data_IF_188694117110
#
_entry.id   IF_188694117110
#
_cell.length_a   1.000
_cell.length_b   1.000
_cell.length_c   1.000
_cell.angle_alpha   90.00
_cell.angle_beta   90.00
_cell.angle_gamma   90.00
#
_symmetry.space_group_name_H-M   'P 1'
#
loop_
_entity.id
_entity.type
_entity.pdbx_description
1 polymer ?
#
# COMPACT_ATOMS: atom_id res chain seq x y z
N UNK A 1 -29.31 -18.47 -16.46
CA UNK A 1 -27.83 -18.10 -16.70
C UNK A 1 -27.19 -16.70 -16.03
N UNK A 2 -28.07 -15.83 -15.79
CA UNK A 2 -27.53 -14.45 -15.19
C UNK A 2 -27.18 -14.88 -13.78
N UNK A 3 -28.41 -16.01 -12.73
CA UNK A 3 -27.89 -16.21 -11.61
C UNK A 3 -26.79 -17.18 -10.94
N UNK A 4 -26.06 -17.91 -12.00
CA UNK A 4 -24.37 -18.33 -12.22
C UNK A 4 -23.50 -17.48 -12.53
N UNK A 5 -23.84 -16.46 -13.19
CA UNK A 5 -22.82 -15.36 -13.02
C UNK A 5 -22.67 -14.24 -12.03
N UNK A 6 -24.07 -14.36 -11.38
CA UNK A 6 -23.41 -13.35 -10.34
C UNK A 6 -22.67 -14.24 -9.64
N UNK A 7 -23.00 -15.57 -9.05
CA UNK A 7 -22.66 -16.26 -7.77
C UNK A 7 -20.42 -16.26 -8.74
N UNK A 8 -20.19 -16.41 -9.76
CA UNK A 8 -18.86 -16.76 -10.09
C UNK A 8 -18.44 -15.18 -10.08
N UNK A 9 -19.06 -14.13 -10.04
CA UNK A 9 -18.41 -12.95 -9.62
C UNK A 9 -17.65 -12.66 -8.36
N UNK A 10 -19.41 -13.16 -7.43
CA UNK A 10 -18.22 -12.80 -5.91
C UNK A 10 -17.52 -14.04 -5.37
N UNK A 11 -17.83 -15.11 -6.44
CA UNK A 11 -16.34 -16.30 -5.99
C UNK A 11 -15.35 -15.73 -6.21
N UNK A 12 -14.93 -14.63 -7.52
CA UNK A 12 -13.92 -14.22 -8.04
C UNK A 12 -13.33 -13.65 -6.99
N UNK A 13 -13.86 -12.63 -6.42
CA UNK A 13 -13.98 -11.30 -5.46
C UNK A 13 -13.44 -11.63 -3.80
N UNK A 14 -14.15 -13.37 -3.43
CA UNK A 14 -13.21 -14.14 -2.95
C UNK A 14 -12.49 -14.86 -2.62
N UNK A 15 -11.96 -14.84 -4.13
CA UNK A 15 -10.35 -15.83 -4.37
C UNK A 15 -9.34 -14.42 -4.31
N UNK A 16 -10.00 -13.40 -4.86
CA UNK A 16 -8.55 -12.46 -5.09
C UNK A 16 -8.49 -11.54 -3.50
N UNK A 17 -9.69 -11.74 -2.70
CA UNK A 17 -9.42 -10.88 -1.10
C UNK A 17 -8.14 -12.41 -0.44
N UNK A 18 -8.84 -13.53 -0.44
CA UNK A 18 -7.89 -14.77 -0.19
C UNK A 18 -6.34 -14.68 -0.50
N UNK A 19 -6.17 -14.12 -1.96
CA UNK A 19 -5.20 -14.19 -2.51
C UNK A 19 -4.18 -13.03 -2.09
N UNK A 20 -4.79 -11.60 -1.69
CA UNK A 20 -4.11 -10.75 -1.27
C UNK A 20 -3.93 -10.87 0.33
N UNK A 21 -4.84 -11.81 0.88
CA UNK A 21 -4.34 -12.03 2.28
C UNK A 21 -2.96 -12.61 1.94
N UNK A 22 -2.06 -13.52 1.81
CA UNK A 22 -1.46 -14.73 1.76
C UNK A 22 -0.07 -13.17 2.06
N UNK A 23 0.49 -13.88 3.49
CA UNK A 23 1.39 -13.28 4.00
C UNK A 23 3.00 -13.15 3.59
N UNK A 24 2.75 -13.26 2.47
CA UNK A 24 4.61 -13.62 1.71
C UNK A 24 5.71 -12.65 2.07
N UNK A 25 5.24 -11.46 2.40
CA UNK A 25 6.07 -10.63 3.27
C UNK A 25 6.57 -10.78 4.65
N UNK A 26 5.62 -11.01 5.07
CA UNK A 26 6.05 -11.93 6.34
C UNK A 26 6.41 -12.66 6.74
N UNK A 27 6.81 -13.93 5.80
CA UNK A 27 6.91 -15.24 6.11
C UNK A 27 8.59 -14.90 5.36
N UNK A 28 9.03 -14.15 4.67
CA UNK A 28 10.30 -13.68 4.06
C UNK A 28 11.48 -13.07 5.44
N UNK A 29 9.91 -12.14 5.81
CA UNK A 29 10.70 -12.16 7.19
C UNK A 29 11.30 -12.49 8.75
N UNK A 30 9.96 -13.33 8.68
CA UNK A 30 10.65 -14.55 9.18
C UNK A 30 11.50 -15.40 8.89
N UNK A 31 11.62 -15.85 7.67
CA UNK A 31 12.85 -16.82 7.30
C UNK A 31 14.17 -16.33 7.07
N UNK A 32 14.28 -14.52 7.15
CA UNK A 32 15.52 -13.87 7.63
C UNK A 32 16.03 -13.90 8.70
N UNK A 33 15.22 -14.17 9.83
CA UNK A 33 15.23 -14.27 10.65
C UNK A 33 14.54 -12.94 12.21
N UNK A 34 14.07 -12.38 11.18
CA UNK A 34 13.40 -11.16 11.89
C UNK A 34 11.56 -10.92 11.70
N UNK A 35 11.17 -10.83 12.99
CA UNK A 35 9.36 -10.78 12.91
C UNK A 35 8.95 -9.22 12.56
N UNK A 36 8.47 -9.29 11.42
CA UNK A 36 8.24 -7.64 10.88
C UNK A 36 7.41 -6.93 11.84
N UNK A 37 6.19 -7.73 12.53
CA UNK A 37 5.78 -7.06 13.86
C UNK A 37 6.39 -6.37 14.60
N UNK A 38 7.53 -7.03 14.76
CA UNK A 38 8.43 -6.60 16.13
C UNK A 38 9.72 -5.29 15.98
N UNK A 39 10.12 -5.83 14.93
CA UNK A 39 11.29 -5.31 14.22
C UNK A 39 11.08 -4.46 13.24
N UNK A 40 12.24 -3.03 13.27
CA UNK A 40 11.93 -1.70 12.40
C UNK A 40 10.95 -1.15 12.68
N UNK A 41 10.10 -0.79 11.84
CA UNK A 41 8.81 0.04 11.67
C UNK A 41 7.40 -0.54 12.23
N UNK A 42 7.38 -1.92 13.00
CA UNK A 42 6.53 -2.72 12.67
C UNK A 42 5.23 -3.02 11.83
N UNK A 43 6.03 -2.36 10.79
CA UNK A 43 4.86 -2.38 9.22
C UNK A 43 4.94 -3.71 8.43
N UNK A 44 4.45 -4.62 8.49
CA UNK A 44 4.77 -6.01 7.13
C UNK A 44 4.18 -5.27 5.77
N UNK A 45 5.40 -5.07 5.51
CA UNK A 45 5.33 -3.87 4.37
C UNK A 45 6.74 -4.16 3.45
N UNK A 46 7.07 -3.28 2.16
CA UNK A 46 8.21 -3.75 1.68
C UNK A 46 9.87 -3.03 2.20
N UNK A 47 9.48 -1.79 2.45
CA UNK A 47 10.55 -0.75 3.56
C UNK A 47 10.89 -1.20 4.70
N UNK A 48 10.21 -2.09 5.40
CA UNK A 48 10.26 -2.77 6.57
C UNK A 48 11.34 -3.96 6.07
N UNK A 49 10.84 -4.84 5.65
CA UNK A 49 11.26 -5.80 4.92
C UNK A 49 12.64 -6.09 4.46
N UNK A 50 12.67 -5.05 3.73
CA UNK A 50 14.26 -4.09 3.48
C UNK A 50 15.43 -3.83 4.03
N UNK A 51 14.87 -2.90 5.24
CA UNK A 51 15.44 -2.75 6.33
C UNK A 51 15.92 -3.80 7.27
N UNK A 52 15.25 -5.05 7.23
CA UNK A 52 15.59 -6.08 8.45
C UNK A 52 16.06 -7.51 7.81
N UNK A 53 15.28 -7.69 6.59
CA UNK A 53 15.92 -8.96 5.73
C UNK A 53 16.32 -8.88 4.61
N UNK A 54 16.88 -7.21 4.62
CA UNK A 54 17.30 -7.16 2.88
C UNK A 54 16.65 -7.17 1.63
N UNK A 55 17.75 -6.48 0.49
CA UNK A 55 17.37 -6.01 -0.44
C UNK A 55 16.50 -7.18 -1.16
N UNK A 56 17.00 -8.24 -1.40
CA UNK A 56 16.69 -9.21 -2.28
C UNK A 56 15.05 -9.98 -1.65
N UNK A 57 14.99 -10.20 -0.83
CA UNK A 57 13.68 -10.44 0.14
C UNK A 57 12.37 -9.37 0.05
N UNK A 58 12.79 -7.91 0.11
CA UNK A 58 12.20 -7.21 -0.07
C UNK A 58 11.63 -7.28 -1.43
N UNK A 59 12.31 -7.40 -2.42
CA UNK A 59 12.06 -7.43 -4.19
C UNK A 59 10.98 -8.20 -4.40
N UNK A 60 11.38 -9.57 -4.02
CA UNK A 60 10.46 -10.69 -4.00
C UNK A 60 8.90 -11.02 -3.56
N UNK A 61 9.15 -9.94 -2.23
CA UNK A 61 7.97 -9.70 -1.24
C UNK A 61 7.36 -8.58 -1.99
N UNK A 62 7.95 -7.68 -2.57
CA UNK A 62 7.16 -6.13 -3.61
C UNK A 62 6.81 -6.83 -4.89
N UNK A 63 7.62 -7.67 -5.49
CA UNK A 63 6.68 -8.08 -6.59
C UNK A 63 5.59 -9.15 -6.40
N UNK A 64 5.63 -9.99 -5.19
CA UNK A 64 4.40 -10.69 -4.87
C UNK A 64 3.33 -9.85 -4.56
N UNK A 65 3.26 -8.91 -3.32
CA UNK A 65 2.35 -8.04 -3.04
C UNK A 65 1.96 -7.19 -4.13
N UNK A 66 2.61 -6.76 -5.13
CA UNK A 66 2.08 -6.56 -6.80
C UNK A 66 1.21 -6.72 -7.31
N UNK A 67 1.35 -8.16 -7.18
CA UNK A 67 0.82 -9.19 -8.05
C UNK A 67 -0.76 -9.14 -7.61
N UNK A 68 -0.71 -9.02 -6.13
CA UNK A 68 -1.93 -9.14 -5.50
C UNK A 68 -3.36 -8.48 -5.78
N UNK A 69 -2.45 -7.28 -5.96
CA UNK A 69 -3.75 -6.21 -7.24
C UNK A 69 -3.57 -6.20 -8.30
N UNK A 70 -2.61 -7.03 -9.40
CA UNK A 70 -2.60 -6.83 -10.56
C UNK A 70 -2.88 -8.21 -10.72
N UNK A 71 -3.11 -9.02 -10.63
CA UNK A 71 -2.80 -10.85 -11.22
C UNK A 71 -4.77 -10.93 -11.10
N UNK A 72 -5.61 -10.73 -9.92
CA UNK A 72 -6.98 -10.66 -9.87
C UNK A 72 -7.93 -10.22 -11.15
N UNK A 73 -6.82 -8.96 -11.28
CA UNK A 73 -7.62 -8.03 -12.47
C UNK A 73 -7.66 -9.40 -13.68
N UNK A 74 -6.37 -8.88 -13.96
CA UNK A 74 -5.97 -9.34 -15.43
C UNK A 74 -6.53 -10.96 -15.22
N UNK A 75 -6.63 -11.92 -14.47
CA UNK A 75 -7.04 -13.03 -14.54
C UNK A 75 -8.54 -12.97 -14.91
N UNK A 76 -9.72 -11.94 -14.11
CA UNK A 76 -10.79 -11.83 -14.75
C UNK A 76 -11.16 -11.58 -15.74
N UNK A 77 -10.01 -10.50 -16.39
CA UNK A 77 -10.07 -9.88 -17.85
C UNK A 77 -10.05 -11.11 -18.47
N UNK A 78 -9.43 -12.18 -18.53
CA UNK A 78 -8.84 -13.40 -19.39
C UNK A 78 -10.19 -14.43 -19.55
N UNK A 79 -10.41 -14.13 -18.32
CA UNK A 79 -11.90 -15.22 -18.28
C UNK A 79 -13.26 -14.45 -18.91
N UNK A 80 -13.09 -13.72 -19.68
CA UNK A 80 -14.13 -12.65 -20.13
C UNK A 80 -15.04 -12.24 -19.37
N UNK A 81 -14.84 -11.87 -17.38
CA UNK A 81 -15.61 -11.11 -16.93
C UNK A 81 -15.64 -9.46 -17.39
N UNK A 82 -16.59 -8.63 -16.82
CA UNK A 82 -17.21 -7.18 -17.29
C UNK A 82 -15.61 -6.23 -16.87
N UNK A 83 -15.59 -5.36 -17.21
CA UNK A 83 -14.42 -4.77 -16.49
C UNK A 83 -14.62 -3.80 -15.19
N UNK A 84 -15.65 -3.73 -14.90
CA UNK A 84 -15.73 -3.47 -13.45
C UNK A 84 -15.93 -4.73 -12.25
N UNK A 85 -16.06 -5.77 -12.77
CA UNK A 85 -15.96 -7.22 -12.26
C UNK A 85 -14.55 -7.14 -11.68
N UNK A 86 -13.88 -7.58 -12.63
CA UNK A 86 -12.64 -7.49 -12.80
C UNK A 86 -11.50 -6.45 -11.97
N UNK A 87 -11.99 -5.01 -12.05
CA UNK A 87 -11.31 -4.20 -11.07
C UNK A 87 -11.56 -4.37 -10.02
N UNK A 88 -12.99 -4.84 -9.22
CA UNK A 88 -13.11 -5.03 -8.12
C UNK A 88 -12.52 -6.00 -7.78
N UNK A 89 -12.22 -7.28 -8.50
CA UNK A 89 -10.90 -8.28 -8.20
C UNK A 89 -10.07 -7.94 -7.31
N UNK A 90 -9.56 -6.72 -8.14
CA UNK A 90 -8.23 -5.91 -7.63
C UNK A 90 -8.01 -5.15 -6.56
N UNK A 91 -9.31 -4.65 -6.42
CA UNK A 91 -9.66 -3.54 -5.17
C UNK A 91 -9.77 -4.90 -3.61
N UNK A 92 -10.16 -6.17 -3.95
CA UNK A 92 -10.38 -7.16 -3.10
C UNK A 92 -9.19 -7.34 -2.79
N UNK A 93 -8.06 -7.79 -3.67
CA UNK A 93 -6.87 -8.06 -3.54
C UNK A 93 -5.79 -7.12 -2.79
N UNK A 94 -6.31 -5.61 -2.88
CA UNK A 94 -5.65 -4.77 -2.41
C UNK A 94 -6.13 -4.73 -0.63
N UNK A 95 -7.43 -5.02 -0.66
CA UNK A 95 -8.28 -4.94 0.80
C UNK A 95 -7.43 -6.19 1.52
N UNK A 96 -7.43 -7.55 0.59
CA UNK A 96 -6.40 -8.44 1.66
C UNK A 96 -5.24 -8.01 1.67
N UNK A 97 -4.42 -7.63 1.32
CA UNK A 97 -3.04 -7.13 1.90
C UNK A 97 -3.18 -6.19 2.85
N UNK A 98 -4.13 -4.97 2.99
CA UNK A 98 -4.40 -4.18 4.22
C UNK A 98 -5.11 -4.95 5.42
N UNK A 99 -5.64 -6.18 4.66
CA UNK A 99 -6.43 -6.67 6.21
C UNK A 99 -6.40 -7.69 5.64
N UNK A 100 -5.28 -8.49 5.73
CA UNK A 100 -4.81 -10.16 5.48
C UNK A 100 -6.09 -11.09 6.93
N UNK A 101 -6.60 -11.92 6.69
CA UNK A 101 -7.27 -12.83 7.60
C UNK A 101 -6.23 -14.03 7.91
N UNK A 102 -5.26 -13.98 7.30
CA UNK A 102 -4.24 -14.84 8.10
C UNK A 102 -3.10 -14.36 8.62
N UNK A 103 -3.26 -12.90 8.62
CA UNK A 103 -2.41 -12.02 10.07
C UNK A 103 -3.15 -11.28 10.80
N UNK A 104 -4.34 -12.18 11.43
CA UNK A 104 -5.72 -10.98 12.04
C UNK A 104 -6.05 -9.80 11.73
N UNK A 105 -6.28 -9.56 10.43
CA UNK A 105 -5.90 -8.14 9.72
C UNK A 105 -5.59 -7.21 9.96
N UNK A 106 -3.71 -7.43 10.46
CA UNK A 106 -2.74 -6.70 10.74
C UNK A 106 -1.72 -6.87 9.28
N UNK A 107 -1.87 -6.27 8.26
CA UNK A 107 -1.30 -6.02 7.26
C UNK A 107 -0.49 -5.21 7.39
N UNK A 108 -0.11 -5.33 5.59
CA UNK A 108 0.73 -3.90 5.16
C UNK A 108 -0.27 -2.68 5.07
N UNK A 109 0.30 -1.52 4.17
CA UNK A 109 -0.15 -0.47 4.04
C UNK A 109 -0.79 -0.51 2.54
N UNK A 110 -0.40 -1.33 1.58
CA UNK A 110 -1.54 -2.26 0.44
C UNK A 110 -1.06 -1.17 -0.50
N UNK A 111 0.43 -0.31 -0.42
CA UNK A 111 0.78 0.32 -1.79
C UNK A 111 1.39 -0.34 -2.85
N UNK A 112 2.52 -1.58 -2.49
CA UNK A 112 2.53 -1.94 -4.06
C UNK A 112 1.43 -2.94 -4.24
N UNK A 113 0.33 -3.61 -3.78
CA UNK A 113 -1.03 -4.03 -3.66
C UNK A 113 -1.53 -2.56 -5.13
N UNK A 114 -1.55 -2.03 -4.34
CA UNK A 114 -2.14 -0.15 -5.40
C UNK A 114 -1.51 -0.15 -6.37
N UNK A 115 -0.31 -0.24 -6.55
CA UNK A 115 0.33 -0.11 -7.68
C UNK A 115 0.41 -1.14 -8.61
N UNK A 116 0.08 -1.98 -8.81
CA UNK A 116 -0.15 -3.56 -9.04
C UNK A 116 -1.39 -3.50 -9.78
N UNK A 117 -2.99 -2.84 -9.26
CA UNK A 117 -4.19 -2.76 -9.50
C UNK A 117 -4.44 -1.51 -10.20
N UNK A 118 -3.85 -0.25 -10.13
CA UNK A 118 -3.85 0.65 -10.43
C UNK A 118 -3.44 0.94 -12.05
N UNK A 119 -2.35 0.38 -11.99
CA UNK A 119 -1.71 0.02 -13.26
C UNK A 119 -2.67 -0.69 -14.84
N UNK A 120 -3.50 -1.54 -13.98
CA UNK A 120 -4.17 -2.15 -14.88
C UNK A 120 -5.50 -1.52 -15.13
N UNK A 121 -5.80 -0.93 -13.96
CA UNK A 121 -7.33 0.11 -13.79
C UNK A 121 -6.85 1.30 -15.23
N UNK A 122 -5.74 2.00 -15.01
CA UNK A 122 -5.33 3.64 -15.72
C UNK A 122 -4.25 3.83 -15.79
N UNK A 123 -3.69 3.10 -16.99
CA UNK A 123 -2.24 3.32 -16.92
C UNK A 123 -1.77 5.28 -17.09
N UNK A 124 -2.87 5.90 -17.46
CA UNK A 124 -2.41 7.10 -17.66
C UNK A 124 -2.29 8.04 -15.74
N UNK A 125 -3.43 7.54 -15.06
CA UNK A 125 -3.44 7.79 -13.91
C UNK A 125 -2.65 7.43 -13.08
N UNK A 126 -2.28 6.04 -13.33
CA UNK A 126 -0.79 5.50 -12.54
C UNK A 126 0.37 6.28 -12.76
N UNK A 127 0.72 6.38 -14.27
CA UNK A 127 1.59 7.36 -14.52
C UNK A 127 1.69 8.71 -13.87
N UNK A 128 0.65 9.46 -13.67
CA UNK A 128 0.59 10.41 -12.68
C UNK A 128 0.81 10.32 -11.06
N UNK A 129 0.26 9.37 -10.59
CA UNK A 129 0.27 9.02 -9.36
C UNK A 129 1.90 7.94 -9.31
N UNK A 130 3.04 7.92 -9.89
CA UNK A 130 3.95 7.81 -9.82
C UNK A 130 4.84 9.37 -9.81
N UNK A 131 4.67 9.62 -9.80
CA UNK A 131 5.59 11.48 -9.70
C UNK A 131 5.41 11.95 -8.59
N UNK A 132 4.28 11.88 -7.67
CA UNK A 132 4.84 12.20 -6.29
C UNK A 132 5.75 11.28 -5.25
N UNK A 133 5.26 10.14 -5.70
CA UNK A 133 6.05 8.81 -5.17
C UNK A 133 7.90 8.81 -5.59
N UNK A 134 8.03 9.16 -6.69
CA UNK A 134 9.52 9.31 -7.17
C UNK A 134 10.18 10.30 -7.07
N UNK A 135 9.67 11.43 -7.00
CA UNK A 135 9.90 12.86 -5.87
C UNK A 135 9.89 12.15 -4.49
N UNK A 136 9.20 12.30 -3.44
CA UNK A 136 9.65 11.68 -2.35
C UNK A 136 10.66 10.48 -2.04
N UNK A 137 10.83 9.58 -3.13
CA UNK A 137 11.73 8.85 -2.80
C UNK A 137 13.45 9.22 -3.26
N UNK A 138 13.53 10.10 -4.49
CA UNK A 138 14.45 10.74 -4.66
C UNK A 138 15.06 11.79 -3.65
N UNK A 139 13.99 12.68 -3.07
CA UNK A 139 14.23 13.66 -2.05
C UNK A 139 14.80 12.92 -0.87
N UNK A 140 14.27 11.70 -0.58
CA UNK A 140 14.95 10.79 0.59
C UNK A 140 16.14 10.41 0.61
N UNK A 141 16.66 10.07 -0.85
CA UNK A 141 17.96 9.37 -1.54
C UNK A 141 19.05 10.91 -1.39
N UNK A 142 18.32 11.75 -1.96
CA UNK A 142 19.48 12.74 -2.02
C UNK A 142 19.73 13.52 -0.62
N UNK A 143 18.63 13.78 0.34
CA UNK A 143 18.48 14.19 1.24
C UNK A 143 19.69 13.21 2.62
N UNK A 144 19.93 11.89 2.36
CA UNK A 144 20.61 10.91 3.10
C UNK A 144 22.02 11.29 2.56
N UNK A 145 22.23 11.65 1.32
CA UNK A 145 24.21 11.62 1.00
C UNK A 145 24.30 12.91 1.76
N UNK A 146 23.21 13.95 1.51
CA UNK A 146 24.21 15.71 2.57
C UNK A 146 24.32 15.71 3.37
N UNK A 147 23.33 14.68 4.37
CA UNK A 147 23.80 14.15 5.97
C UNK A 147 24.23 13.24 6.44
N UNK A 148 25.67 12.60 5.53
CA UNK A 148 26.71 11.97 6.07
C UNK A 148 27.23 12.33 6.87
N UNK A 149 27.50 13.28 6.53
CA UNK A 149 28.61 14.93 7.09
C UNK A 149 28.18 15.10 8.56
N UNK A 150 26.89 15.04 9.19
CA UNK A 150 26.79 15.66 9.62
C UNK A 150 26.02 14.54 11.41
N UNK A 151 26.71 15.19 12.88
CA UNK A 151 26.14 14.35 13.72
C UNK A 151 24.76 13.61 13.58
N UNK A 152 24.68 12.65 14.64
CA UNK A 152 23.39 12.64 14.78
C UNK A 152 22.22 12.66 15.56
N UNK A 153 21.42 14.36 15.21
CA UNK A 153 20.58 15.03 15.89
C UNK A 153 19.32 14.74 16.27
N UNK A 154 18.57 15.34 16.83
CA UNK A 154 17.54 14.77 17.69
C UNK A 154 16.25 13.98 16.71
N UNK A 155 15.95 13.13 16.80
CA UNK A 155 15.09 12.31 15.75
C UNK A 155 13.88 12.86 15.29
N UNK A 156 13.22 13.50 16.13
CA UNK A 156 11.81 14.64 15.81
C UNK A 156 12.07 15.60 14.52
N UNK A 157 13.16 15.99 14.48
CA UNK A 157 13.65 16.50 13.51
C UNK A 157 14.50 15.93 12.13
N UNK A 158 14.27 14.51 11.93
CA UNK A 158 14.70 14.21 10.50
C UNK A 158 13.76 13.89 9.55
N UNK A 159 13.62 15.20 8.77
CA UNK A 159 12.73 15.12 7.81
C UNK A 159 12.97 14.20 6.55
N UNK A 160 13.77 13.00 6.59
CA UNK A 160 14.22 12.02 5.82
C UNK A 160 13.40 10.69 5.76
N UNK A 161 12.59 10.59 6.87
CA UNK A 161 11.07 9.61 7.69
C UNK A 161 10.12 10.08 6.53
N UNK A 162 9.87 11.14 5.89
CA UNK A 162 8.79 12.01 5.69
C UNK A 162 8.27 11.73 4.02
N UNK A 163 9.45 11.44 3.74
CA UNK A 163 8.73 12.36 1.85
C UNK A 163 8.46 11.57 1.31
N UNK A 164 8.79 9.98 1.44
CA UNK A 164 8.52 8.59 0.88
C UNK A 164 7.16 8.40 1.46
N UNK A 165 6.50 8.36 2.57
CA UNK A 165 5.56 8.48 2.43
C UNK A 165 4.41 9.38 2.79
N UNK A 166 5.13 10.48 2.69
CA UNK A 166 4.19 12.10 2.06
C UNK A 166 3.76 11.55 0.40
N UNK A 167 5.07 11.39 -0.92
CA UNK A 167 4.45 10.77 -1.32
C UNK A 167 3.72 9.65 -2.10
N UNK A 168 3.67 9.22 -1.24
CA UNK A 168 2.65 7.84 -0.65
C UNK A 168 1.41 8.53 -0.96
N UNK A 169 1.26 9.15 -0.17
CA UNK A 169 -0.11 9.63 0.73
C UNK A 169 -0.50 10.56 -0.63
N UNK A 170 0.18 11.41 -1.51
CA UNK A 170 0.31 12.38 -2.27
C UNK A 170 -0.28 11.81 -3.78
N UNK A 171 0.47 10.50 -3.81
CA UNK A 171 -0.07 9.86 -5.05
C UNK A 171 -1.12 8.69 -4.88
N UNK A 172 -1.24 8.88 -4.01
CA UNK A 172 -2.65 7.55 -3.36
C UNK A 172 -4.15 8.38 -4.00
N UNK A 173 -3.78 10.04 -3.54
CA UNK A 173 -5.15 10.83 -3.22
C UNK A 173 -5.08 11.63 -4.64
N UNK A 174 -4.47 11.77 -5.47
CA UNK A 174 -4.03 11.84 -6.87
C UNK A 174 -4.51 11.48 -7.91
N UNK A 175 -4.49 9.71 -7.89
CA UNK A 175 -5.13 8.63 -8.64
C UNK A 175 -6.08 8.83 -8.84
N UNK A 176 -7.29 8.80 -8.34
CA UNK A 176 -8.97 9.37 -8.67
C UNK A 176 -9.05 10.35 -9.40
N UNK A 177 -8.33 11.54 -9.08
CA UNK A 177 -8.35 12.62 -9.90
C UNK A 177 -7.55 12.76 -11.39
N UNK A 178 -6.43 11.90 -11.25
CA UNK A 178 -6.06 11.57 -12.20
C UNK A 178 -6.32 10.56 -13.60
N UNK A 179 -7.62 9.61 -13.10
CA UNK A 179 -8.01 9.02 -13.38
C UNK A 179 -9.72 9.14 -14.07
N UNK A 180 -10.04 10.40 -13.63
CA UNK A 180 -10.75 11.29 -14.30
C UNK A 180 -10.90 11.84 -15.26
N UNK A 181 -9.53 12.70 -15.66
CA UNK A 181 -9.50 12.88 -16.66
C UNK A 181 -9.29 12.04 -18.04
N UNK A 182 -9.63 10.36 -17.85
CA UNK A 182 -9.73 9.58 -18.68
C UNK A 182 -10.88 10.19 -19.30
N UNK A 183 -11.32 10.22 -20.24
CA UNK A 183 -12.69 10.83 -21.06
C UNK A 183 -13.27 9.36 -21.77
N UNK A 184 -12.38 8.49 -22.23
CA UNK A 184 -12.78 6.76 -22.64
C UNK A 184 -13.35 6.02 -21.26
N UNK A 185 -13.54 6.69 -20.18
CA UNK A 185 -13.87 5.93 -19.04
C UNK A 185 -15.63 6.30 -18.48
N UNK A 186 -16.39 4.74 -18.84
CA UNK A 186 -17.59 5.26 -18.63
C UNK A 186 -17.77 5.50 -16.69
N UNK A 187 -19.13 5.78 -16.86
CA UNK A 187 -19.17 6.68 -15.29
C UNK A 187 -19.07 5.58 -14.58
N UNK A 188 -18.99 4.47 -14.36
CA UNK A 188 -19.04 3.57 -12.92
C UNK A 188 -17.42 2.78 -12.88
N UNK A 189 -17.05 3.20 -14.11
CA UNK A 189 -15.79 2.91 -14.06
C UNK A 189 -14.82 3.77 -13.08
N UNK A 190 -15.20 4.91 -12.80
CA UNK A 190 -14.82 6.40 -12.43
C UNK A 190 -14.58 5.69 -10.12
N UNK A 191 -15.31 4.80 -9.82
CA UNK A 191 -15.57 4.58 -8.90
C UNK A 191 -14.64 3.89 -8.03
N UNK A 192 -13.69 2.43 -9.22
CA UNK A 192 -12.81 1.71 -8.94
C UNK A 192 -11.65 2.80 -8.45
N UNK A 193 -10.96 3.60 -8.90
CA UNK A 193 -9.87 4.55 -8.64
C UNK A 193 -10.44 5.18 -7.24
N UNK A 194 -11.41 5.80 -6.95
CA UNK A 194 -11.71 6.18 -5.79
C UNK A 194 -12.07 5.41 -4.30
N UNK A 195 -12.47 4.05 -4.69
CA UNK A 195 -12.21 2.66 -3.75
C UNK A 195 -10.56 2.19 -3.18
N UNK A 196 -9.90 2.36 -3.81
CA UNK A 196 -8.78 1.85 -4.02
C UNK A 196 -8.00 3.06 -3.04
N UNK A 197 -8.15 4.66 -3.81
CA UNK A 197 -7.32 5.68 -2.28
C UNK A 197 -8.10 5.24 -1.36
N UNK A 198 -9.37 4.74 -0.95
CA UNK A 198 -9.99 5.19 0.08
C UNK A 198 -9.86 3.75 0.92
N UNK A 199 -9.61 2.44 0.35
CA UNK A 199 -8.69 1.68 1.22
C UNK A 199 -8.06 1.70 1.82
N UNK A 200 -6.54 2.30 0.94
CA UNK A 200 -5.53 2.35 1.31
C UNK A 200 -5.15 3.83 2.61
N UNK A 201 -5.88 4.73 2.07
CA UNK A 201 -6.29 5.87 2.88
C UNK A 201 -6.68 5.41 4.63
N UNK A 202 -7.89 4.57 4.57
CA UNK A 202 -8.61 4.39 5.63
C UNK A 202 -7.40 2.99 6.49
N UNK A 203 -6.40 2.64 6.02
CA UNK A 203 -5.56 1.41 6.07
C UNK A 203 -4.31 2.30 6.97
N UNK A 204 -4.39 2.79 6.38
CA UNK A 204 -3.47 4.18 6.78
C UNK A 204 -3.74 5.05 8.37
N UNK A 205 -5.21 5.65 8.26
CA UNK A 205 -5.61 5.77 8.96
C UNK A 205 -6.24 4.97 10.57
N UNK A 206 -6.24 3.51 9.98
CA UNK A 206 -5.93 2.24 10.86
C UNK A 206 -5.16 1.63 11.55
N UNK A 207 -3.78 1.99 10.69
CA UNK A 207 -2.53 1.08 11.01
C UNK A 207 -2.65 1.79 12.86
N UNK A 208 -2.11 0.84 13.83
CA UNK A 208 -1.39 0.89 14.88
C UNK A 208 -0.30 1.40 15.20
N UNK A 209 -0.59 2.52 15.87
CA UNK A 209 0.05 3.29 16.60
C UNK A 209 1.66 2.38 17.34
N UNK A 210 2.62 3.01 17.63
CA UNK A 210 3.92 2.97 18.52
C UNK A 210 2.84 3.11 19.97
N UNK A 211 3.09 1.88 20.96
CA UNK A 211 2.56 2.29 22.10
C UNK A 211 3.13 3.77 23.02
N UNK A 212 4.60 3.94 22.38
CA UNK A 212 4.71 4.99 23.11
C UNK A 212 5.12 6.39 23.14
N UNK A 213 4.37 6.67 21.64
CA UNK A 213 4.68 7.65 20.64
C UNK A 213 3.83 9.01 21.04
N UNK A 214 2.92 9.11 21.84
CA UNK A 214 1.84 10.04 22.43
C UNK A 214 1.09 9.91 23.57
N UNK A 215 2.09 10.67 24.31
CA UNK A 215 0.99 10.93 26.08
C UNK A 215 0.31 12.30 25.64
N UNK A 216 -0.88 12.45 26.33
CA UNK A 216 -1.63 13.83 26.46
C UNK A 216 -3.19 14.42 25.69
N UNK A 217 -3.54 15.03 25.89
CA UNK A 217 -4.78 15.85 25.35
C UNK A 217 -4.68 15.84 23.79
N UNK A 218 -3.60 16.39 23.65
CA UNK A 218 -3.19 16.59 21.75
C UNK A 218 -3.22 15.58 21.10
N UNK A 219 -3.38 14.22 21.88
CA UNK A 219 -3.23 12.69 21.13
C UNK A 219 -3.89 12.71 20.02
N UNK A 220 -5.18 12.98 19.81
CA UNK A 220 -5.77 12.73 18.45
C UNK A 220 -5.56 13.19 17.24
N UNK A 221 -5.04 14.77 17.12
CA UNK A 221 -4.43 15.39 15.88
C UNK A 221 -3.47 15.21 15.76
N UNK A 222 -2.07 15.00 16.18
CA UNK A 222 -1.04 14.58 16.15
C UNK A 222 -0.52 13.40 16.00
N UNK A 223 -1.88 12.41 16.55
CA UNK A 223 -1.92 10.65 15.89
C UNK A 223 -2.49 10.56 14.55
N UNK A 224 -3.39 11.42 14.10
CA UNK A 224 -3.87 11.45 12.49
C UNK A 224 -2.92 11.66 11.58
N UNK A 225 -1.76 13.30 11.91
CA UNK A 225 -0.91 13.61 11.18
C UNK A 225 0.19 12.30 11.21
N UNK A 226 0.69 11.71 12.12
CA UNK A 226 1.54 11.05 12.56
C UNK A 226 1.46 9.59 11.78
N UNK A 227 -0.18 9.45 11.18
CA UNK A 227 -0.17 7.76 10.82
C UNK A 227 -0.14 8.32 9.18
N UNK A 228 -0.50 9.31 8.93
CA UNK A 228 -0.49 10.06 7.16
C UNK A 228 0.64 10.13 7.13
N UNK A 229 1.65 10.55 7.57
CA UNK A 229 3.34 11.07 7.16
C UNK A 229 4.33 10.10 7.68
N UNK A 230 3.97 9.38 9.00
CA UNK A 230 5.38 8.85 9.40
C UNK A 230 4.87 6.82 8.90
N UNK A 231 6.25 7.08 8.63
CA UNK A 231 6.35 5.14 8.62
C UNK A 231 7.05 4.54 9.76
N UNK A 232 7.34 5.29 10.68
CA UNK A 232 8.02 4.29 11.54
C UNK A 232 7.90 4.58 13.01
N UNK A 233 8.25 3.41 13.75
CA UNK A 233 8.54 3.31 15.23
C UNK A 233 9.79 4.45 15.26
N UNK A 234 9.55 5.59 16.12
CA UNK A 234 10.48 6.54 16.24
C UNK A 234 11.73 5.50 17.60
N UNK A 235 11.20 5.30 18.52
CA UNK A 235 11.65 4.32 19.33
C UNK A 235 12.51 2.97 19.09
N UNK A 236 13.92 2.93 18.69
CA UNK A 236 14.67 2.38 18.60
C UNK A 236 15.92 2.63 18.23
#
# INVERSE_FOLDING_TARGET
MKKNAKLSYILACIAAYLYGSLPLVYWLGLHSGADLKRSGSGNVGLTNLAAVGGVRQALLGGLFDASKGYLPIRICRRLGYPAEVAEIAGVCGVAGQCWPIFLRFNGGRGLSSFLGASFLINRRGWGITMLPIFTGALWSFISSFRHSRRKPGNPLKNTRGKAVPFGCFLGTLAFPFASSLDQQRDGRQHLTPALLSIIILGRRLTAPLPDDSIHGPARNKQALVYRLLYDRNTNR
#
